data_IF_007765169432
#
_entry.id   IF_007765169432
#
_cell.length_a   1.000
_cell.length_b   1.000
_cell.length_c   1.000
_cell.angle_alpha   90.00
_cell.angle_beta   90.00
_cell.angle_gamma   90.00
#
_symmetry.space_group_name_H-M   'P 1'
#
loop_
_entity.id
_entity.type
_entity.pdbx_description
1 polymer ?
#
# COMPACT_ATOMS: atom_id res chain seq x y z
N UNK A 1 24.36 -21.58 -24.81
CA UNK A 1 25.10 -20.43 -25.32
C UNK A 1 23.57 -19.60 -25.99
N UNK A 2 23.55 -18.02 -26.14
CA UNK A 2 22.38 -17.38 -26.43
C UNK A 2 21.36 -17.23 -26.30
N UNK A 3 20.88 -16.25 -25.55
CA UNK A 3 19.34 -15.46 -25.89
C UNK A 3 19.89 -14.27 -25.19
N UNK A 4 20.11 -12.99 -26.01
CA UNK A 4 19.39 -11.86 -26.11
C UNK A 4 18.50 -11.69 -25.41
N UNK A 5 18.05 -10.23 -24.46
CA UNK A 5 18.54 -9.25 -24.74
C UNK A 5 17.73 -8.00 -25.34
N UNK A 6 16.25 -7.94 -24.70
CA UNK A 6 15.32 -7.27 -25.53
C UNK A 6 15.45 -5.73 -24.52
N UNK A 7 15.62 -4.75 -24.57
CA UNK A 7 15.37 -3.33 -24.66
C UNK A 7 14.66 -2.74 -25.97
N UNK A 8 13.18 -2.35 -25.60
CA UNK A 8 13.07 -1.41 -26.43
C UNK A 8 12.71 -0.14 -26.32
N UNK A 9 13.47 0.57 -27.10
CA UNK A 9 13.96 2.38 -27.39
C UNK A 9 12.33 2.26 -27.43
N UNK A 10 11.56 3.79 -26.48
CA UNK A 10 10.99 4.64 -26.89
C UNK A 10 11.40 5.96 -27.15
N UNK A 11 11.52 6.87 -29.02
CA UNK A 11 10.94 7.90 -28.79
C UNK A 11 10.00 7.90 -30.07
N UNK A 12 9.47 9.42 -29.70
CA UNK A 12 8.47 9.89 -30.33
C UNK A 12 7.73 10.27 -31.40
N UNK A 13 6.07 10.38 -31.20
CA UNK A 13 5.18 11.28 -32.00
C UNK A 13 4.19 11.78 -31.32
N UNK A 14 4.02 12.97 -31.23
CA UNK A 14 3.36 13.93 -31.09
C UNK A 14 1.78 13.73 -31.97
N UNK A 15 0.70 13.42 -32.11
CA UNK A 15 -0.44 14.03 -32.62
C UNK A 15 -1.66 13.38 -33.03
N UNK A 16 -2.88 13.97 -32.86
CA UNK A 16 -3.84 13.03 -32.88
C UNK A 16 -5.05 13.10 -31.19
N UNK A 17 -5.53 14.57 -31.58
CA UNK A 17 -6.83 14.40 -30.23
C UNK A 17 -8.08 13.53 -30.79
N UNK A 18 -9.07 12.81 -29.32
CA UNK A 18 -10.01 12.20 -29.28
C UNK A 18 -10.61 10.96 -29.75
N UNK A 19 -9.90 10.00 -30.31
CA UNK A 19 -10.53 8.80 -29.92
C UNK A 19 -9.96 7.46 -29.07
N UNK A 20 -9.70 8.09 -28.47
CA UNK A 20 -8.43 7.24 -27.50
C UNK A 20 -8.86 7.07 -26.12
N UNK A 21 -9.94 7.72 -25.47
CA UNK A 21 -10.92 7.06 -23.94
C UNK A 21 -11.21 5.39 -24.19
N UNK A 22 -11.72 5.07 -25.15
CA UNK A 22 -12.78 3.83 -25.39
C UNK A 22 -11.44 2.77 -25.29
N UNK A 23 -10.09 2.69 -26.21
CA UNK A 23 -9.02 1.97 -26.77
C UNK A 23 -8.19 2.14 -25.52
N UNK A 24 -7.92 2.91 -24.82
CA UNK A 24 -7.06 3.11 -23.44
C UNK A 24 -7.84 2.41 -22.63
N UNK A 25 -9.16 2.22 -22.27
CA UNK A 25 -9.58 1.08 -21.03
C UNK A 25 -9.37 -0.38 -21.44
N UNK A 26 -9.34 -0.73 -22.54
CA UNK A 26 -9.53 -1.86 -23.13
C UNK A 26 -8.04 -2.81 -23.42
N UNK A 27 -7.11 -1.72 -23.28
CA UNK A 27 -5.56 -2.61 -22.80
C UNK A 27 -5.21 -2.48 -21.92
N UNK A 28 -5.90 -1.92 -20.73
CA UNK A 28 -5.84 -1.95 -19.45
C UNK A 28 -6.07 -3.24 -18.67
N UNK A 29 -7.20 -3.58 -18.66
CA UNK A 29 -8.20 -4.99 -18.40
C UNK A 29 -7.35 -5.82 -18.16
N UNK A 30 -6.11 -6.28 -19.24
CA UNK A 30 -5.02 -7.58 -19.37
C UNK A 30 -4.41 -7.45 -18.46
N UNK A 31 -4.26 -6.42 -17.33
CA UNK A 31 -3.40 -5.98 -16.25
C UNK A 31 -4.20 -7.03 -14.80
N UNK A 32 -5.26 -6.55 -15.02
CA UNK A 32 -6.49 -7.22 -14.18
C UNK A 32 -7.11 -8.20 -14.87
N UNK A 33 -6.33 -9.12 -15.57
CA UNK A 33 -6.96 -10.70 -16.15
C UNK A 33 -6.91 -11.63 -15.23
N UNK A 34 -7.51 -10.98 -13.56
CA UNK A 34 -8.94 -11.72 -13.31
C UNK A 34 -10.53 -11.42 -13.97
N UNK A 35 -10.51 -12.38 -14.58
CA UNK A 35 -11.71 -12.17 -15.33
C UNK A 35 -13.26 -12.27 -14.25
N UNK A 36 -12.95 -11.77 -13.51
CA UNK A 36 -14.31 -10.80 -12.46
C UNK A 36 -14.79 -9.67 -12.86
N UNK A 37 -15.87 -10.76 -12.92
CA UNK A 37 -17.21 -9.20 -13.75
C UNK A 37 -16.95 -8.49 -13.36
N UNK A 38 -16.53 -7.16 -13.43
CA UNK A 38 -16.85 -5.32 -12.56
C UNK A 38 -18.20 -5.61 -12.25
N UNK A 39 -17.87 -5.48 -10.98
CA UNK A 39 -19.04 -5.80 -9.93
C UNK A 39 -20.36 -4.55 -10.12
N UNK A 40 -21.31 -5.16 -10.46
CA UNK A 40 -22.22 -3.73 -10.35
C UNK A 40 -22.60 -2.17 -10.30
N UNK A 41 -22.48 -1.51 -10.51
CA UNK A 41 -22.78 -0.41 -10.36
C UNK A 41 -23.62 -0.26 -8.71
N UNK A 42 -23.99 -1.22 -8.49
CA UNK A 42 -25.01 -1.17 -6.71
C UNK A 42 -23.57 -1.37 -5.74
N UNK A 43 -22.39 -1.01 -6.15
CA UNK A 43 -21.72 -1.22 -4.43
C UNK A 43 -21.55 0.27 -3.83
N UNK A 44 -22.00 1.24 -4.20
CA UNK A 44 -22.17 2.66 -3.42
C UNK A 44 -23.52 2.18 -2.84
N UNK A 45 -24.49 0.55 -2.62
CA UNK A 45 -25.18 0.40 -1.56
C UNK A 45 -24.20 -0.42 -1.38
N UNK A 46 -23.22 -1.21 -1.43
CA UNK A 46 -22.51 -1.89 -0.28
C UNK A 46 -21.65 -1.25 0.42
N UNK A 47 -21.29 0.00 1.02
CA UNK A 47 -20.42 0.80 1.69
C UNK A 47 -21.80 1.07 2.68
N UNK A 48 -22.78 1.28 2.44
CA UNK A 48 -24.25 1.63 3.62
C UNK A 48 -24.63 0.39 3.82
N UNK A 49 -25.14 -0.56 2.30
CA UNK A 49 -25.68 -1.93 3.29
C UNK A 49 -24.84 -3.29 3.80
N UNK A 50 -23.30 -2.82 3.71
CA UNK A 50 -22.28 -4.15 4.12
C UNK A 50 -22.43 -3.73 5.45
N UNK A 51 -22.00 -2.23 5.80
CA UNK A 51 -22.31 -1.78 7.33
C UNK A 51 -23.62 -2.16 7.46
N UNK A 52 -25.02 -1.98 7.11
CA UNK A 52 -26.26 -2.40 7.89
C UNK A 52 -25.97 -3.94 7.68
N UNK A 53 -25.18 -5.24 7.02
CA UNK A 53 -25.40 -6.62 6.79
C UNK A 53 -24.33 -6.99 8.27
N UNK A 54 -23.54 -6.67 8.15
CA UNK A 54 -22.66 -7.38 9.28
C UNK A 54 -23.69 -7.07 11.01
N UNK A 55 -23.89 -5.88 11.21
CA UNK A 55 -24.60 -5.82 12.32
C UNK A 55 -26.18 -6.23 12.84
N UNK A 56 -25.95 -6.96 11.27
CA UNK A 56 -27.62 -7.86 10.94
C UNK A 56 -27.72 -9.30 11.26
N UNK A 57 -25.98 -9.66 11.19
CA UNK A 57 -25.59 -11.37 11.39
C UNK A 57 -25.09 -11.79 12.63
N UNK A 58 -25.38 -10.64 14.00
CA UNK A 58 -25.23 -11.33 15.12
C UNK A 58 -23.80 -11.62 15.90
N UNK A 59 -22.65 -11.37 15.01
CA UNK A 59 -21.30 -11.40 15.33
C UNK A 59 -20.79 -10.11 16.06
N UNK A 60 -19.96 -11.04 16.64
CA UNK A 60 -19.45 -10.05 18.13
C UNK A 60 -18.40 -9.13 17.56
N UNK A 61 -18.83 -8.10 17.34
CA UNK A 61 -17.72 -6.73 16.95
C UNK A 61 -17.92 -5.68 18.51
N UNK A 62 -16.82 -5.12 18.84
CA UNK A 62 -17.12 -3.69 19.52
C UNK A 62 -17.53 -2.97 18.83
N UNK A 63 -18.84 -2.26 19.87
CA UNK A 63 -19.02 -0.95 19.85
C UNK A 63 -17.91 0.42 20.19
N UNK A 64 -17.38 0.17 20.66
CA UNK A 64 -16.53 1.04 21.14
C UNK A 64 -14.96 0.91 20.36
N UNK A 65 -14.71 1.97 20.41
CA UNK A 65 -12.86 2.01 19.86
C UNK A 65 -12.35 1.97 20.82
N UNK A 66 -10.88 1.15 20.62
CA UNK A 66 -9.73 0.95 21.84
C UNK A 66 -9.18 1.81 22.02
N UNK A 67 -9.01 1.96 23.43
CA UNK A 67 -8.39 2.86 24.14
C UNK A 67 -6.96 2.77 23.93
N UNK A 68 -6.29 4.09 23.68
CA UNK A 68 -4.97 4.22 23.53
C UNK A 68 -4.78 4.32 21.95
N UNK A 69 -5.62 4.37 21.18
CA UNK A 69 -5.55 4.62 19.58
C UNK A 69 -5.96 6.43 19.52
N UNK A 70 -4.82 6.71 18.35
CA UNK A 70 -4.98 8.02 17.76
C UNK A 70 -6.17 8.38 17.36
N UNK A 71 -6.71 9.59 17.04
CA UNK A 71 -7.90 10.33 16.86
C UNK A 71 -7.90 9.16 15.47
N UNK A 72 -9.98 8.69 15.64
CA UNK A 72 -9.96 7.99 14.25
C UNK A 72 -11.04 9.11 13.35
N UNK A 73 -10.11 9.17 11.85
CA UNK A 73 -10.24 10.21 10.76
C UNK A 73 -11.63 10.02 10.89
N UNK A 74 -12.63 11.00 10.06
CA UNK A 74 -13.90 11.23 10.53
C UNK A 74 -14.43 9.80 9.27
N UNK A 75 -14.00 9.85 7.81
CA UNK A 75 -14.09 8.52 6.74
C UNK A 75 -13.91 7.23 7.64
N UNK A 76 -13.40 7.08 8.51
CA UNK A 76 -13.17 5.62 9.08
C UNK A 76 -14.12 5.49 10.21
N UNK A 77 -14.76 6.44 10.91
CA UNK A 77 -15.91 6.14 11.93
C UNK A 77 -16.82 5.40 11.44
N UNK A 78 -17.47 4.95 10.00
CA UNK A 78 -18.15 4.25 9.68
C UNK A 78 -17.49 2.62 9.72
N UNK A 79 -16.45 2.85 9.69
CA UNK A 79 -15.75 1.27 9.29
C UNK A 79 -16.31 0.72 10.76
N UNK A 80 -16.40 -0.55 10.58
CA UNK A 80 -16.51 -1.75 11.47
C UNK A 80 -15.60 -2.41 12.57
N UNK A 81 -15.52 -2.17 14.05
CA UNK A 81 -15.01 -2.63 14.86
C UNK A 81 -15.06 -3.86 15.08
N UNK A 82 -13.28 -4.35 14.71
CA UNK A 82 -13.12 -5.82 15.69
C UNK A 82 -13.60 -6.17 16.62
N UNK A 83 -13.32 -7.56 17.18
CA UNK A 83 -13.87 -7.92 18.72
C UNK A 83 -12.81 -7.22 19.68
N UNK A 84 -11.72 -6.99 19.17
CA UNK A 84 -10.83 -5.75 20.12
C UNK A 84 -10.83 -4.53 20.01
N UNK A 85 -11.73 -3.84 19.14
CA UNK A 85 -12.01 -2.32 19.26
C UNK A 85 -11.38 -1.56 18.05
N UNK A 86 -10.47 -2.55 17.31
CA UNK A 86 -10.15 -1.65 15.98
C UNK A 86 -10.75 -1.81 14.77
N UNK A 87 -10.83 -0.62 14.45
CA UNK A 87 -11.47 -0.43 13.09
C UNK A 87 -10.71 -1.42 11.78
N UNK A 88 -11.77 -2.05 11.35
CA UNK A 88 -11.09 -2.56 10.01
C UNK A 88 -11.31 -2.26 8.63
N UNK A 89 -10.12 -2.18 8.35
CA UNK A 89 -10.09 -1.30 7.03
C UNK A 89 -10.59 -1.83 5.75
N UNK A 90 -11.37 -0.72 4.80
CA UNK A 90 -12.10 -1.73 3.56
C UNK A 90 -11.48 -3.09 2.88
N UNK A 91 -10.00 -2.76 2.91
CA UNK A 91 -9.45 -3.97 2.05
C UNK A 91 -8.97 -5.39 2.78
N UNK A 92 -9.47 -5.16 4.44
CA UNK A 92 -9.45 -6.74 4.62
C UNK A 92 -10.47 -7.68 4.79
N UNK A 93 -10.05 -9.02 4.12
CA UNK A 93 -11.08 -10.50 3.77
C UNK A 93 -11.83 -10.46 4.70
N UNK A 94 -13.18 -11.09 4.71
CA UNK A 94 -13.68 -11.50 5.63
C UNK A 94 -14.93 -13.09 5.39
N UNK A 95 -13.99 -13.65 6.11
CA UNK A 95 -13.71 -15.19 6.25
C UNK A 95 -14.62 -15.73 7.57
N UNK A 96 -16.00 -16.47 7.13
CA UNK A 96 -16.81 -16.94 8.08
C UNK A 96 -17.52 -15.72 8.80
N UNK A 97 -17.74 -15.00 8.11
CA UNK A 97 -18.13 -13.85 9.02
C UNK A 97 -16.94 -12.75 9.67
N UNK A 98 -16.25 -13.21 10.02
CA UNK A 98 -14.53 -12.73 10.64
C UNK A 98 -13.71 -12.03 10.15
N UNK A 99 -13.38 -10.61 10.25
CA UNK A 99 -12.40 -10.14 9.48
C UNK A 99 -10.75 -10.65 9.56
N UNK A 100 -10.13 -11.14 8.96
CA UNK A 100 -8.98 -11.54 8.33
C UNK A 100 -7.74 -10.92 8.30
N UNK A 101 -7.04 -9.92 9.47
CA UNK A 101 -6.31 -8.65 8.91
C UNK A 101 -5.15 -9.22 7.89
N UNK A 102 -4.70 -10.35 7.91
CA UNK A 102 -3.61 -11.10 7.46
C UNK A 102 -3.62 -11.61 5.85
N UNK A 103 -4.99 -10.99 5.18
CA UNK A 103 -5.64 -11.53 3.84
C UNK A 103 -6.23 -10.12 3.32
N UNK A 104 -5.64 -9.61 2.58
CA UNK A 104 -6.21 -8.78 1.91
C UNK A 104 -6.93 -9.15 0.64
N UNK A 105 -8.14 -8.39 0.47
CA UNK A 105 -9.27 -8.98 -0.40
C UNK A 105 -8.76 -8.71 -1.55
N UNK A 106 -8.72 -9.18 -2.72
CA UNK A 106 -7.93 -9.37 -4.36
C UNK A 106 -9.30 -8.25 -4.83
N UNK A 107 -10.50 -8.36 -4.30
CA UNK A 107 -11.83 -7.94 -5.17
C UNK A 107 -11.66 -6.77 -5.31
N UNK A 108 -11.19 -6.33 -3.60
CA UNK A 108 -11.37 -4.62 -3.15
C UNK A 108 -10.18 -3.94 -3.81
N UNK A 109 -8.80 -4.45 -4.18
CA UNK A 109 -8.21 -4.10 -4.81
C UNK A 109 -8.18 -3.96 -5.94
N UNK A 110 -8.99 -4.54 -6.86
CA UNK A 110 -9.26 -4.19 -8.02
C UNK A 110 -10.08 -3.42 -8.10
N UNK A 111 -11.54 -3.35 -7.42
CA UNK A 111 -12.34 -1.57 -7.05
C UNK A 111 -11.64 -0.46 -6.87
N UNK A 112 -10.77 -0.73 -5.68
CA UNK A 112 -9.81 0.66 -5.14
C UNK A 112 -8.97 1.38 -6.13
N UNK A 113 -8.24 0.08 -7.08
CA UNK A 113 -7.65 1.21 -7.93
C UNK A 113 -8.57 1.51 -9.69
N UNK A 114 -9.49 0.72 -9.86
CA UNK A 114 -10.42 0.96 -10.98
C UNK A 114 -11.48 1.93 -10.82
N UNK A 115 -11.76 2.28 -9.54
CA UNK A 115 -13.07 2.78 -9.11
C UNK A 115 -12.17 4.35 -8.42
N UNK A 116 -10.90 4.27 -7.93
CA UNK A 116 -9.77 5.24 -7.81
C UNK A 116 -10.79 5.46 -5.81
N UNK A 117 -10.57 4.61 -5.29
CA UNK A 117 -10.81 4.30 -3.81
C UNK A 117 -9.92 4.24 -2.87
N UNK A 118 -9.93 4.42 -1.51
CA UNK A 118 -9.24 4.48 -0.56
C UNK A 118 -8.94 3.20 -0.15
N UNK A 119 -7.81 2.46 0.01
CA UNK A 119 -7.32 1.00 0.55
C UNK A 119 -7.83 0.90 1.83
N UNK A 120 -8.19 1.95 3.20
CA UNK A 120 -8.51 1.75 3.80
C UNK A 120 -9.95 2.14 4.28
N UNK A 121 -10.67 3.04 3.82
CA UNK A 121 -11.96 3.53 4.42
C UNK A 121 -13.03 3.08 2.88
N UNK A 122 -12.41 2.77 2.19
CA UNK A 122 -13.43 2.57 0.75
C UNK A 122 -13.68 3.53 -0.01
N UNK A 123 -13.86 5.00 0.54
CA UNK A 123 -14.32 6.35 -0.33
C UNK A 123 -13.61 6.61 -1.11
N UNK A 124 -14.04 7.34 -1.99
CA UNK A 124 -12.93 8.06 -3.54
C UNK A 124 -12.49 8.70 -2.37
N UNK A 125 -11.05 8.35 -3.76
CA UNK A 125 -10.22 9.74 -3.41
C UNK A 125 -9.86 11.22 -4.29
N UNK A 126 -8.90 11.75 -3.51
CA UNK A 126 -8.74 13.04 -3.91
C UNK A 126 -7.44 13.22 -5.03
N UNK A 127 -6.81 14.46 -5.54
CA UNK A 127 -5.77 14.29 -6.12
C UNK A 127 -4.68 14.15 -5.20
N UNK A 128 -4.47 13.86 -4.22
CA UNK A 128 -3.68 13.68 -2.59
C UNK A 128 -3.71 11.96 -2.76
N UNK A 129 -2.71 11.57 -2.95
CA UNK A 129 -2.77 9.96 -2.55
C UNK A 129 -1.66 9.18 -1.84
N UNK A 130 -1.91 8.79 -1.05
CA UNK A 130 -0.64 8.49 0.50
C UNK A 130 -0.64 7.02 -0.09
N UNK A 131 0.25 5.89 0.28
CA UNK A 131 0.99 5.23 0.26
C UNK A 131 1.70 4.33 1.95
N UNK A 132 1.40 3.72 2.31
CA UNK A 132 1.43 2.99 3.19
C UNK A 132 2.49 1.92 3.43
N UNK A 133 4.03 2.49 3.22
CA UNK A 133 5.35 1.58 2.79
C UNK A 133 6.12 1.11 3.80
N UNK A 134 7.04 0.51 3.28
CA UNK A 134 8.62 0.20 3.90
C UNK A 134 9.83 1.34 3.57
N UNK A 135 10.40 1.04 4.18
CA UNK A 135 11.66 1.65 3.59
C UNK A 135 12.21 1.24 2.46
N UNK A 136 12.58 0.39 2.10
CA UNK A 136 12.76 -0.35 0.82
C UNK A 136 11.49 0.18 -0.64
N UNK A 137 10.21 0.09 -0.16
CA UNK A 137 9.52 0.44 -1.08
C UNK A 137 9.37 2.12 -1.50
N UNK A 138 10.47 2.70 -0.42
CA UNK A 138 10.46 4.50 -1.00
C UNK A 138 11.78 4.63 -1.55
N UNK A 139 13.12 3.32 -1.86
CA UNK A 139 14.16 2.75 -2.47
C UNK A 139 13.66 2.57 -4.62
N UNK A 140 12.48 1.71 -4.73
CA UNK A 140 12.39 0.99 -5.55
C UNK A 140 11.41 1.48 -6.11
N UNK A 141 10.79 2.50 -5.40
CA UNK A 141 9.55 2.94 -5.83
C UNK A 141 7.87 2.09 -6.37
N UNK A 142 8.02 1.07 -5.20
CA UNK A 142 7.11 -0.03 -5.80
C UNK A 142 6.13 -0.29 -4.34
N UNK A 143 4.55 -0.25 -4.62
CA UNK A 143 3.72 -0.76 -3.51
C UNK A 143 3.47 -1.86 -4.29
N UNK A 144 2.63 -2.77 -3.13
CA UNK A 144 1.59 -4.05 -3.64
C UNK A 144 0.14 -3.37 -3.40
N UNK A 145 0.23 -2.57 -3.14
CA UNK A 145 -0.84 -1.87 -2.23
C UNK A 145 -1.57 -0.84 -3.08
N UNK A 146 -2.74 -0.80 -3.55
CA UNK A 146 -3.50 0.88 -4.05
C UNK A 146 -3.02 1.89 -3.04
N UNK A 147 -3.66 3.12 -3.40
CA UNK A 147 -3.46 4.51 -2.27
C UNK A 147 -4.76 4.57 -1.59
N UNK A 148 -4.36 5.42 -0.66
CA UNK A 148 -5.43 5.69 0.57
C UNK A 148 -5.05 7.35 0.70
N UNK A 149 -6.73 8.05 1.67
CA UNK A 149 -6.31 8.92 1.70
C UNK A 149 -5.06 9.64 2.58
N UNK A 150 -4.44 10.57 2.84
CA UNK A 150 -2.95 10.84 4.09
C UNK A 150 -3.67 10.57 4.67
N UNK A 151 -4.93 11.14 5.71
CA UNK A 151 -5.01 10.93 7.44
C UNK A 151 -5.38 9.52 7.51
N UNK A 152 -6.07 8.79 6.54
CA UNK A 152 -6.35 7.27 6.57
C UNK A 152 -4.84 6.75 7.02
N UNK A 153 -3.93 6.75 5.91
CA UNK A 153 -2.65 6.51 5.97
C UNK A 153 -1.73 6.26 7.02
N UNK A 154 -1.64 7.95 7.76
CA UNK A 154 -1.25 8.26 9.07
C UNK A 154 -1.74 7.81 10.13
N UNK A 155 -3.04 7.48 10.19
CA UNK A 155 -3.57 6.79 11.26
C UNK A 155 -3.33 5.24 11.10
N UNK A 156 -3.17 4.73 10.31
CA UNK A 156 -2.81 3.11 10.38
C UNK A 156 -1.60 3.39 10.58
N UNK A 157 -0.43 4.08 9.72
CA UNK A 157 0.61 4.19 10.04
C UNK A 157 1.35 4.47 11.78
N UNK A 158 0.31 4.67 12.57
CA UNK A 158 0.26 5.24 14.25
C UNK A 158 -0.35 4.06 14.67
N UNK A 159 -1.11 3.77 14.18
CA UNK A 159 -2.18 2.71 15.15
C UNK A 159 -2.20 1.22 14.77
N UNK A 160 -1.45 0.84 14.03
CA UNK A 160 -1.70 -0.43 13.23
C UNK A 160 -0.76 -1.20 13.67
N UNK A 161 -1.43 -2.55 14.88
CA UNK A 161 -0.16 -3.03 15.61
C UNK A 161 0.64 -3.68 15.12
N UNK A 162 1.05 -3.98 13.63
CA UNK A 162 1.65 -4.43 12.79
C UNK A 162 2.48 -3.24 12.62
N UNK A 163 2.36 -2.03 11.90
CA UNK A 163 3.35 -1.41 11.61
C UNK A 163 4.11 -0.63 13.20
N UNK A 164 3.18 -0.44 14.20
CA UNK A 164 3.97 0.40 15.29
C UNK A 164 4.29 -0.51 16.34
N UNK A 165 4.75 -1.86 15.74
CA UNK A 165 5.17 -3.02 17.09
C UNK A 165 6.84 -3.71 16.46
N UNK A 166 7.71 -2.93 16.23
CA UNK A 166 8.98 -3.67 15.72
C UNK A 166 9.13 -4.95 15.38
N UNK A 167 8.50 -5.81 16.51
CA UNK A 167 9.01 -7.31 16.65
C UNK A 167 7.45 -7.77 16.28
N UNK A 168 6.63 -7.09 15.58
CA UNK A 168 5.15 -7.73 15.00
C UNK A 168 5.88 -8.83 13.96
N UNK A 169 5.13 -9.86 13.91
CA UNK A 169 5.36 -10.64 12.86
C UNK A 169 4.46 -11.12 12.81
N UNK A 170 3.89 -11.55 10.87
CA UNK A 170 2.90 -11.68 10.78
C UNK A 170 2.66 -13.24 10.58
N UNK A 171 1.34 -13.69 11.09
CA UNK A 171 0.96 -15.04 12.20
C UNK A 171 0.55 -16.02 10.48
N UNK A 172 0.66 -16.87 10.78
CA UNK A 172 0.69 -17.74 9.53
C UNK A 172 0.05 -19.08 9.46
N UNK A 173 -0.52 -18.97 11.21
CA UNK A 173 -1.09 -20.17 11.28
C UNK A 173 -2.99 -20.65 11.15
N UNK A 174 -3.31 -21.51 10.20
CA UNK A 174 -4.64 -21.51 9.98
C UNK A 174 -5.63 -20.11 8.95
N UNK A 175 -4.53 -19.83 8.00
CA UNK A 175 -4.39 -19.06 6.46
C UNK A 175 -5.24 -19.75 5.78
N UNK A 176 -6.05 -19.51 4.94
CA UNK A 176 -7.10 -20.39 3.86
C UNK A 176 -5.85 -20.29 3.10
N UNK A 177 -6.13 -22.09 2.26
CA UNK A 177 -5.58 -22.69 1.69
C UNK A 177 -5.36 -21.73 0.23
N UNK A 178 -6.87 -21.15 -0.46
CA UNK A 178 -6.96 -20.18 -1.43
C UNK A 178 -6.42 -18.97 -1.33
N UNK A 179 -5.60 -18.24 -0.60
CA UNK A 179 -5.72 -17.11 -0.80
C UNK A 179 -4.45 -16.52 -1.72
N UNK A 180 -4.56 -15.45 -2.44
CA UNK A 180 -3.66 -14.84 -3.20
C UNK A 180 -2.85 -14.05 -2.33
N UNK A 181 -1.24 -14.60 -2.07
CA UNK A 181 -0.19 -13.80 -1.43
C UNK A 181 0.17 -12.89 -2.38
N UNK A 182 0.95 -11.45 -2.02
CA UNK A 182 0.56 -10.03 -2.56
C UNK A 182 1.65 -10.31 -3.43
N UNK A 183 1.94 -9.52 -4.70
CA UNK A 183 2.00 -9.22 -6.03
C UNK A 183 3.78 -9.15 -5.31
N UNK A 184 4.78 -9.62 -6.05
CA UNK A 184 6.38 -9.62 -5.78
C UNK A 184 7.31 -10.36 -4.81
N UNK A 185 8.39 -9.65 -4.61
CA UNK A 185 9.40 -10.53 -3.72
C UNK A 185 9.45 -9.58 -2.37
N UNK A 186 8.49 -9.59 -1.27
CA UNK A 186 8.25 -9.13 -0.11
C UNK A 186 9.76 -9.43 0.60
N UNK A 187 10.17 -8.64 1.27
CA UNK A 187 11.58 -8.78 2.81
C UNK A 187 10.75 -9.02 3.94
N UNK A 188 11.01 -11.00 4.33
CA UNK A 188 10.08 -11.15 5.58
C UNK A 188 11.35 -10.49 6.55
N UNK A 189 10.86 -9.34 7.13
CA UNK A 189 11.73 -8.90 8.41
C UNK A 189 10.29 -7.60 8.41
N UNK A 190 10.10 -7.09 9.61
CA UNK A 190 9.62 -5.74 9.95
C UNK A 190 10.35 -4.63 10.26
N UNK A 191 10.95 -4.17 9.50
CA UNK A 191 11.15 -2.55 9.25
C UNK A 191 11.54 -1.84 10.45
N UNK A 192 10.60 -1.98 11.15
CA UNK A 192 10.69 -1.11 12.14
C UNK A 192 9.67 0.37 12.40
N UNK A 193 10.18 0.73 10.82
CA UNK A 193 9.55 2.20 10.61
C UNK A 193 8.70 2.10 9.28
N UNK A 194 7.14 2.90 9.39
CA UNK A 194 6.38 2.93 8.19
C UNK A 194 6.93 4.31 7.50
N UNK A 195 6.75 4.02 6.28
CA UNK A 195 6.21 5.85 5.51
C UNK A 195 4.99 5.60 5.12
N UNK A 196 4.34 7.21 5.22
CA UNK A 196 3.47 7.37 4.68
C UNK A 196 3.87 8.33 3.43
N UNK A 197 3.70 7.64 1.85
CA UNK A 197 3.90 8.59 0.91
C UNK A 197 3.35 9.54 0.16
N UNK A 198 3.21 10.47 0.01
CA UNK A 198 1.56 11.41 0.00
C UNK A 198 2.61 11.96 -1.74
N UNK A 199 1.58 11.11 -2.81
CA UNK A 199 2.09 12.24 -4.36
C UNK A 199 0.86 12.14 -4.84
N UNK A 200 1.00 13.00 -6.44
CA UNK A 200 -0.40 12.71 -7.03
C UNK A 200 -0.22 11.75 -8.57
N UNK A 201 0.91 11.00 -8.71
CA UNK A 201 0.95 10.02 -9.58
C UNK A 201 1.37 8.41 -8.99
N UNK A 202 0.78 7.55 -9.56
CA UNK A 202 1.25 6.23 -9.65
C UNK A 202 0.80 5.29 -10.95
N UNK A 203 1.71 4.31 -11.10
CA UNK A 203 1.22 3.57 -12.40
C UNK A 203 1.06 2.15 -12.01
N UNK A 204 0.20 0.75 -12.32
CA UNK A 204 -0.02 -0.09 -12.15
C UNK A 204 1.24 -0.74 -13.01
N UNK A 205 1.48 -1.96 -12.70
CA UNK A 205 2.44 -2.61 -13.88
C UNK A 205 2.04 -3.90 -13.65
N UNK A 206 2.34 -4.94 -13.84
CA UNK A 206 2.34 -6.26 -14.09
C UNK A 206 3.78 -7.01 -12.85
N UNK A 207 3.78 -7.63 -12.38
CA UNK A 207 4.74 -8.50 -11.63
C UNK A 207 4.27 -10.75 -11.51
N UNK A 208 5.25 -11.01 -11.37
CA UNK A 208 4.70 -11.84 -10.99
C UNK A 208 3.65 -12.42 -9.58
N UNK A 209 3.15 -13.05 -9.74
CA UNK A 209 2.00 -13.02 -8.79
C UNK A 209 0.85 -12.03 -8.58
N UNK A 210 0.70 -11.06 -9.60
CA UNK A 210 -0.30 -9.96 -10.03
C UNK A 210 0.10 -8.67 -10.45
N UNK A 211 -0.24 -8.20 -9.40
CA UNK A 211 -0.11 -6.40 -9.66
C UNK A 211 0.40 -5.82 -8.95
N UNK A 212 1.57 -4.63 -9.54
CA UNK A 212 2.43 -3.60 -8.13
C UNK A 212 1.91 -2.34 -8.76
N UNK A 213 2.33 -1.26 -8.43
CA UNK A 213 1.88 -0.08 -8.17
C UNK A 213 3.80 0.72 -8.09
N UNK A 214 4.07 1.31 -9.61
CA UNK A 214 5.01 2.18 -9.15
C UNK A 214 3.91 3.84 -8.81
N UNK A 215 4.96 4.03 -7.47
CA UNK A 215 4.59 5.22 -6.98
C UNK A 215 5.61 6.45 -7.58
N UNK A 216 5.03 7.75 -7.70
CA UNK A 216 5.31 8.47 -7.99
C UNK A 216 6.40 9.35 -7.04
N UNK A 217 7.03 10.31 -7.79
CA UNK A 217 7.59 11.72 -6.70
C UNK A 217 6.67 12.07 -5.55
N UNK A 218 7.42 12.06 -4.63
CA UNK A 218 6.53 12.52 -3.18
C UNK A 218 6.25 14.21 -3.05
N UNK A 219 5.22 14.48 -2.61
CA UNK A 219 4.79 15.64 -2.60
C UNK A 219 5.10 15.85 -1.04
N UNK A 220 4.68 14.71 -0.29
CA UNK A 220 5.07 14.93 1.16
C UNK A 220 5.15 13.91 1.89
N UNK A 221 5.86 13.34 2.88
CA UNK A 221 6.41 12.15 3.45
C UNK A 221 6.16 12.03 5.08
N UNK A 222 5.80 11.01 5.77
CA UNK A 222 5.80 11.37 7.05
C UNK A 222 6.07 10.09 7.81
N UNK A 223 7.17 9.97 8.07
CA UNK A 223 7.99 8.41 8.81
C UNK A 223 7.85 8.34 9.72
N UNK A 224 7.05 7.31 10.61
CA UNK A 224 6.48 6.42 11.68
C UNK A 224 7.59 5.30 12.27
N UNK A 225 8.01 5.72 13.46
CA UNK A 225 8.56 4.35 14.38
C UNK A 225 7.67 4.42 15.72
N UNK A 226 7.04 3.10 15.92
CA UNK A 226 6.32 2.80 17.25
C UNK A 226 4.96 3.45 17.45
N UNK A 227 4.35 4.02 16.27
CA UNK A 227 3.37 4.73 16.05
C UNK A 227 3.53 6.02 16.33
N UNK A 228 4.79 6.80 17.03
CA UNK A 228 4.97 8.22 16.70
C UNK A 228 5.80 8.99 15.63
N UNK A 229 6.16 9.95 15.57
CA UNK A 229 7.05 10.55 13.98
C UNK A 229 8.41 9.40 14.50
N UNK A 230 9.24 9.15 13.37
CA UNK A 230 10.82 8.24 13.38
C UNK A 230 11.25 9.49 13.22
N UNK A 231 12.51 9.19 13.86
CA UNK A 231 13.75 9.78 13.31
C UNK A 231 14.71 9.56 12.30
N UNK A 232 15.57 10.39 11.95
CA UNK A 232 16.19 9.85 10.88
C UNK A 232 17.25 8.84 10.97
N UNK A 233 17.56 8.58 12.63
CA UNK A 233 18.52 7.85 12.91
C UNK A 233 17.58 6.56 12.37
N UNK A 234 16.83 6.25 13.00
CA UNK A 234 15.26 5.31 13.02
C UNK A 234 15.50 4.64 11.59
N UNK A 235 15.71 5.82 10.71
CA UNK A 235 15.00 5.55 9.36
C UNK A 235 16.56 4.96 8.39
N UNK A 236 17.60 5.46 9.12
CA UNK A 236 18.75 5.04 8.18
C UNK A 236 18.48 3.66 8.65
N UNK A 237 18.79 3.02 9.86
CA UNK A 237 19.10 1.78 10.91
C UNK A 237 18.62 0.81 9.72
N UNK A 238 16.57 1.39 9.54
CA UNK A 238 16.23 0.46 9.03
C UNK A 238 16.95 0.44 7.38
N UNK A 239 17.27 1.06 6.87
CA UNK A 239 17.22 1.32 5.52
C UNK A 239 18.62 0.34 5.22
N UNK A 240 19.53 0.23 6.05
CA UNK A 240 21.20 0.32 6.19
C UNK A 240 20.61 -1.56 6.33
N UNK A 241 20.15 -1.84 7.30
CA UNK A 241 19.72 -3.55 7.43
C UNK A 241 19.13 -4.10 6.29
N UNK A 242 18.29 -3.15 5.53
CA UNK A 242 17.42 -3.58 4.03
C UNK A 242 18.33 -3.73 2.97
N UNK A 243 19.29 -3.03 2.73
CA UNK A 243 19.73 -2.70 1.46
C UNK A 243 20.86 -3.84 0.99
N UNK A 244 21.27 -4.52 1.80
CA UNK A 244 22.05 -5.93 1.37
C UNK A 244 21.41 -6.60 0.54
N UNK A 245 20.03 -7.05 0.46
CA UNK A 245 19.08 -7.82 0.02
C UNK A 245 18.94 -7.01 -1.29
N UNK A 246 19.06 -5.90 -1.88
CA UNK A 246 18.80 -5.25 -3.05
C UNK A 246 20.17 -5.14 -3.66
N UNK A 247 21.14 -4.88 -3.14
CA UNK A 247 22.21 -4.91 -3.84
C UNK A 247 22.71 -6.51 -4.21
N UNK A 248 22.30 -7.51 -3.46
CA UNK A 248 22.91 -9.34 -3.75
C UNK A 248 21.72 -9.23 -5.33
N UNK A 249 20.76 -8.66 -5.34
CA UNK A 249 19.68 -8.51 -6.52
C UNK A 249 19.89 -8.17 -7.82
N UNK A 250 20.89 -6.75 -7.05
CA UNK A 250 21.52 -5.56 -8.24
C UNK A 250 22.37 -6.27 -8.92
N UNK A 251 23.52 -6.81 -7.94
CA UNK A 251 24.49 -7.60 -8.53
C UNK A 251 24.47 -8.59 -9.43
N UNK A 252 23.27 -9.79 -9.10
CA UNK A 252 22.54 -10.72 -10.18
C UNK A 252 22.32 -9.89 -11.33
N UNK A 253 22.18 -9.51 -11.48
CA UNK A 253 21.91 -8.09 -12.89
C UNK A 253 22.60 -7.57 -13.35
N UNK A 254 24.02 -7.16 -12.52
CA UNK A 254 25.35 -6.73 -13.12
C UNK A 254 25.25 -5.14 -13.18
N UNK A 255 26.33 -4.77 -13.46
CA UNK A 255 26.99 -3.11 -12.96
C UNK A 255 25.67 -2.06 -12.83
N UNK A 256 24.84 -1.82 -13.96
CA UNK A 256 24.34 -1.13 -14.63
C UNK A 256 22.84 -0.76 -13.66
N UNK A 257 22.35 -2.66 -13.17
CA UNK A 257 21.36 -2.26 -11.99
C UNK A 257 22.19 -1.98 -10.97
N UNK A 258 23.33 -2.17 -10.50
CA UNK A 258 24.02 -1.65 -9.30
C UNK A 258 23.52 0.03 -9.29
N UNK A 259 24.46 0.37 -9.94
CA UNK A 259 24.55 1.66 -10.50
C UNK A 259 23.00 2.83 -10.11
N UNK A 260 21.79 2.32 -10.66
CA UNK A 260 20.57 2.55 -10.52
C UNK A 260 20.37 2.06 -9.06
N UNK A 261 20.66 1.17 -8.35
CA UNK A 261 20.53 1.43 -7.13
C UNK A 261 20.90 2.13 -6.31
N UNK A 262 22.06 2.76 -6.19
CA UNK A 262 22.70 4.09 -6.07
C UNK A 262 22.30 5.11 -5.84
N UNK A 263 21.38 5.35 -7.15
CA UNK A 263 20.77 6.42 -7.57
C UNK A 263 19.63 6.81 -6.80
N UNK A 264 18.62 5.36 -6.81
CA UNK A 264 17.35 5.29 -6.17
C UNK A 264 17.80 5.60 -4.59
N UNK A 265 18.84 5.23 -3.86
CA UNK A 265 18.68 5.06 -2.47
C UNK A 265 19.42 6.59 -2.44
N UNK A 266 20.03 7.31 -3.19
CA UNK A 266 20.66 8.87 -3.10
C UNK A 266 19.23 9.54 -3.39
N UNK A 267 18.21 8.95 -4.29
CA UNK A 267 16.98 10.05 -4.46
C UNK A 267 15.87 9.86 -2.99
N UNK A 268 16.22 8.45 -2.55
CA UNK A 268 15.03 8.04 -1.60
C UNK A 268 15.74 9.09 -0.11
N UNK A 269 16.82 9.24 0.06
CA UNK A 269 17.23 9.52 1.02
C UNK A 269 17.05 11.12 1.25
N UNK A 270 16.82 11.93 0.24
CA UNK A 270 16.24 13.11 0.26
C UNK A 270 15.23 13.46 0.85
N UNK A 271 14.43 12.33 1.04
CA UNK A 271 12.83 12.29 1.62
C UNK A 271 13.27 11.46 2.72
N UNK A 272 13.88 11.21 4.05
CA UNK A 272 14.29 10.70 5.23
C UNK A 272 14.16 12.49 6.23
N UNK A 273 13.64 11.71 7.31
CA UNK A 273 13.53 13.23 8.24
C UNK A 273 14.69 14.16 8.12
N UNK A 274 14.34 15.59 8.23
CA UNK A 274 15.82 16.29 8.80
C UNK A 274 16.12 15.95 10.05
N UNK A 275 17.49 15.20 9.95
CA UNK A 275 18.07 15.35 11.51
C UNK A 275 16.95 16.51 12.15
N UNK A 276 17.16 15.91 13.81
CA UNK A 276 16.48 16.80 14.25
C UNK A 276 17.29 17.95 14.23
N UNK A 277 16.59 19.17 13.83
CA UNK A 277 16.40 20.55 14.76
C UNK A 277 16.26 20.43 16.13
N UNK A 278 16.69 20.92 16.43
CA UNK A 278 16.22 21.30 18.38
C UNK A 278 14.41 21.52 18.23
N UNK A 279 13.86 20.58 19.08
CA UNK A 279 12.31 20.38 19.28
C UNK A 279 11.97 21.95 19.38
N UNK A 280 11.49 22.48 18.00
CA UNK A 280 10.74 23.37 18.76
C UNK A 280 9.52 22.92 18.84
N UNK A 281 9.20 23.34 20.14
CA UNK A 281 7.48 23.85 20.96
C UNK A 281 6.98 24.57 20.19
N UNK A 282 5.95 24.41 19.74
CA UNK A 282 5.03 25.40 19.43
C UNK A 282 3.86 24.41 19.33
#
# INVERSE_FOLDING_TARGET
MNTLGYISLALASSGAIAWTATTVARRFDAAFDFDLPAPANDDRALTEAWSRRVLRDGLPMSQQLREGLPELPARMRALPLDERGYPVPYFVAWIDGKPDFRVADQKKLAICHNRHCCWLCGEPLGKYMAFVIGPMCAVNRTSSEPPSHTDCAKFAASACPFLARPKAVRRASGLPEDRVDPAGLGLSRNPGVALVWVTRSYKPFKAPGGVLFKIGEPEQTFWYAEGRAATREEVMDSVQSGLPRLYELAHLQGDAAVMELDTAVARATRHFPRHAAAAHLG
#
